data_IF_770228456407
#
_entry.id   IF_770228456407
#
_cell.length_a   1.000
_cell.length_b   1.000
_cell.length_c   1.000
_cell.angle_alpha   90.00
_cell.angle_beta   90.00
_cell.angle_gamma   90.00
#
_symmetry.space_group_name_H-M   'P 1'
#
loop_
_entity.id
_entity.type
_entity.pdbx_description
1 polymer ?
#
# COMPACT_ATOMS: atom_id res chain seq x y z
N UNK A 1 16.32 2.83 3.75
CA UNK A 1 15.21 3.32 3.62
C UNK A 1 15.21 3.91 2.05
N UNK A 2 14.84 3.96 0.97
CA UNK A 2 14.38 4.14 -0.38
C UNK A 2 13.36 5.89 0.32
N UNK A 3 13.88 6.34 -0.82
CA UNK A 3 13.36 7.83 -0.99
C UNK A 3 11.72 8.06 -1.73
N UNK A 4 11.16 8.38 -1.07
CA UNK A 4 9.61 8.18 -1.23
C UNK A 4 9.16 8.96 -2.75
N UNK A 5 8.11 8.07 -3.22
CA UNK A 5 7.85 8.90 -5.18
C UNK A 5 6.99 10.34 -4.09
N UNK A 6 6.51 11.22 -5.22
CA UNK A 6 6.17 12.09 -4.84
C UNK A 6 5.94 13.10 -6.44
N UNK A 7 4.62 14.10 -6.51
CA UNK A 7 4.45 14.55 -7.19
C UNK A 7 4.84 15.03 -8.39
N UNK A 8 6.29 15.45 -8.60
CA UNK A 8 6.94 16.16 -9.16
C UNK A 8 7.58 15.19 -10.50
N UNK A 9 6.53 14.29 -10.94
CA UNK A 9 6.87 13.62 -12.27
C UNK A 9 5.93 13.80 -13.35
N UNK A 10 5.97 13.33 -14.20
CA UNK A 10 4.97 13.94 -15.33
C UNK A 10 3.68 12.26 -15.46
N UNK A 11 4.08 11.21 -14.95
CA UNK A 11 3.18 10.20 -15.21
C UNK A 11 3.51 9.08 -13.90
N UNK A 12 1.96 9.60 -13.14
CA UNK A 12 2.04 8.68 -12.39
C UNK A 12 1.08 7.34 -12.29
N UNK A 13 0.57 6.64 -13.54
CA UNK A 13 0.26 5.11 -14.03
C UNK A 13 1.07 4.69 -14.23
N UNK A 14 2.09 4.76 -14.55
CA UNK A 14 3.74 4.24 -14.96
C UNK A 14 4.99 3.81 -14.05
N UNK A 15 4.72 3.66 -12.91
CA UNK A 15 5.75 3.97 -12.14
C UNK A 15 6.58 2.80 -12.07
N UNK A 16 6.69 1.54 -12.60
CA UNK A 16 7.36 0.29 -13.48
C UNK A 16 6.59 -0.87 -13.10
N UNK A 17 7.26 -2.30 -13.51
CA UNK A 17 6.50 -3.36 -13.32
C UNK A 17 6.90 -4.35 -12.04
N UNK A 18 8.20 -4.19 -11.74
CA UNK A 18 9.02 -4.71 -10.89
C UNK A 18 9.19 -4.17 -9.37
N UNK A 19 8.43 -4.66 -8.04
CA UNK A 19 8.89 -4.21 -7.00
C UNK A 19 9.92 -5.56 -5.96
N UNK A 20 10.34 -4.89 -4.89
CA UNK A 20 10.88 -5.21 -4.36
C UNK A 20 9.93 -5.19 -2.40
N UNK A 21 9.00 -6.33 -2.15
CA UNK A 21 8.41 -6.09 -0.80
C UNK A 21 9.09 -6.27 0.25
N UNK A 22 9.27 -4.81 0.83
CA UNK A 22 9.61 -4.29 1.98
C UNK A 22 8.82 -4.18 3.38
N UNK A 23 7.53 -4.49 3.48
CA UNK A 23 6.64 -4.59 4.82
C UNK A 23 5.42 -4.67 4.26
N UNK A 24 4.59 -5.58 4.99
CA UNK A 24 3.06 -5.45 4.46
C UNK A 24 1.97 -5.21 5.99
N UNK A 25 1.75 -4.17 6.15
CA UNK A 25 0.44 -3.97 6.87
C UNK A 25 -1.03 -4.02 6.86
N UNK A 26 -1.91 -4.63 7.40
CA UNK A 26 -3.23 -5.01 7.48
C UNK A 26 -3.64 -3.43 7.53
N UNK A 27 -5.21 -3.62 6.56
CA UNK A 27 -5.98 -2.30 6.06
C UNK A 27 -6.87 -2.59 6.78
N UNK A 28 -7.66 -1.84 7.94
CA UNK A 28 -8.95 -2.65 8.58
C UNK A 28 -10.00 -1.69 7.97
N UNK A 29 -11.53 -2.08 8.15
CA UNK A 29 -12.54 -2.09 7.87
C UNK A 29 -12.40 -0.08 8.68
N UNK A 30 -13.67 0.91 7.95
CA UNK A 30 -13.29 2.23 9.13
C UNK A 30 -15.04 2.59 9.11
N UNK A 31 -15.43 2.85 10.68
CA UNK A 31 -16.36 3.29 10.99
C UNK A 31 -16.45 4.81 11.41
N UNK A 32 -17.61 5.31 11.36
CA UNK A 32 -18.23 6.39 11.91
C UNK A 32 -18.82 6.14 14.00
N UNK A 33 -17.65 6.79 14.73
CA UNK A 33 -18.84 6.48 16.54
C UNK A 33 -19.07 7.96 16.51
N UNK A 34 -20.50 7.85 17.07
CA UNK A 34 -20.86 8.90 18.28
C UNK A 34 -20.19 8.87 19.40
N UNK A 35 -19.87 9.98 20.32
CA UNK A 35 -19.36 10.38 21.23
C UNK A 35 -20.90 9.96 22.38
N UNK A 36 -20.65 9.99 24.13
CA UNK A 36 -21.77 9.62 25.10
C UNK A 36 -23.28 10.56 24.40
N UNK A 37 -22.93 11.39 24.22
CA UNK A 37 -24.05 12.49 23.64
C UNK A 37 -25.03 12.26 22.57
N UNK A 38 -24.49 11.06 21.71
CA UNK A 38 -24.74 10.90 20.46
C UNK A 38 -24.67 11.82 19.37
N UNK A 39 -23.80 12.95 19.52
CA UNK A 39 -22.96 13.66 18.61
C UNK A 39 -21.71 12.86 17.62
N UNK A 40 -21.89 12.76 16.45
CA UNK A 40 -21.04 12.45 15.50
C UNK A 40 -19.48 12.50 15.66
N UNK A 41 -18.57 12.12 16.08
CA UNK A 41 -17.26 12.68 16.34
C UNK A 41 -16.03 12.81 15.13
N UNK A 42 -15.70 14.52 15.40
CA UNK A 42 -15.15 15.18 14.36
C UNK A 42 -13.79 15.03 14.13
N UNK A 43 -13.39 15.51 12.97
CA UNK A 43 -11.79 15.81 13.31
C UNK A 43 -11.49 17.11 13.29
N UNK A 44 -10.18 17.64 13.82
CA UNK A 44 -10.25 19.32 14.13
C UNK A 44 -10.61 20.51 13.02
N UNK A 45 -10.68 19.58 11.79
CA UNK A 45 -11.48 20.43 10.53
C UNK A 45 -12.70 20.02 10.58
N UNK A 46 -13.52 19.74 11.54
CA UNK A 46 -15.12 19.60 11.59
C UNK A 46 -15.15 18.75 10.65
N UNK A 47 -14.57 17.98 9.69
CA UNK A 47 -14.66 16.50 9.05
C UNK A 47 -15.25 15.12 10.17
N UNK A 48 -16.36 13.80 9.34
CA UNK A 48 -16.07 12.96 10.21
C UNK A 48 -15.44 12.18 10.64
N UNK A 49 -15.10 11.95 11.73
CA UNK A 49 -14.08 10.93 12.20
C UNK A 49 -14.13 9.06 11.99
N UNK A 50 -13.09 9.19 11.19
CA UNK A 50 -12.98 7.48 10.77
C UNK A 50 -12.26 6.88 11.80
N UNK A 51 -12.93 5.53 12.32
CA UNK A 51 -11.93 4.72 13.29
C UNK A 51 -11.72 3.33 12.31
N UNK A 52 -10.62 2.75 12.58
CA UNK A 52 -10.43 1.42 12.35
C UNK A 52 -11.00 0.56 13.54
N UNK A 53 -11.82 -0.42 13.05
CA UNK A 53 -12.51 -1.24 13.64
C UNK A 53 -11.57 -2.59 13.44
N UNK A 54 -11.87 -3.67 14.35
CA UNK A 54 -10.68 -4.77 14.32
C UNK A 54 -11.32 -6.04 13.07
N UNK A 55 -11.85 -5.42 11.79
CA UNK A 55 -12.36 -6.55 10.79
C UNK A 55 -10.86 -5.90 9.39
N UNK A 56 -10.45 -6.70 9.39
CA UNK A 56 -8.97 -6.65 7.75
C UNK A 56 -9.99 -6.62 6.88
N UNK A 57 -10.13 -5.17 5.91
CA UNK A 57 -10.45 -5.53 4.55
C UNK A 57 -9.65 -5.55 3.13
N UNK A 58 -8.13 -5.70 3.43
CA UNK A 58 -7.57 -5.45 3.02
C UNK A 58 -5.81 -5.44 3.23
N UNK A 59 -4.62 -5.19 2.59
CA UNK A 59 -3.51 -5.32 3.15
C UNK A 59 -2.65 -4.31 2.11
N UNK A 60 -1.78 -3.25 2.76
CA UNK A 60 -0.88 -2.46 2.26
C UNK A 60 0.44 -3.01 2.20
N UNK A 61 0.92 -2.59 1.05
CA UNK A 61 2.38 -3.72 0.85
C UNK A 61 3.11 -2.42 0.35
N UNK A 62 4.18 -2.10 1.29
CA UNK A 62 5.40 -1.09 1.48
C UNK A 62 6.69 -1.93 0.43
N UNK A 63 6.31 -1.21 -0.92
CA UNK A 63 7.77 -1.32 -1.95
C UNK A 63 8.83 -0.24 -2.77
N UNK A 64 9.65 -0.77 -2.91
CA UNK A 64 10.78 -0.66 -3.40
C UNK A 64 10.66 -0.89 -5.13
N UNK A 65 10.31 0.20 -5.39
CA UNK A 65 10.34 -0.22 -7.27
C UNK A 65 11.94 -0.34 -8.05
N UNK A 66 12.01 -1.62 -8.84
CA UNK A 66 13.00 -2.16 -8.94
C UNK A 66 13.31 -1.67 -10.46
N UNK A 67 12.06 -1.23 -11.44
CA UNK A 67 12.26 -0.85 -12.58
C UNK A 67 11.94 0.28 -12.92
N UNK A 68 11.66 0.64 -14.24
CA UNK A 68 11.32 1.78 -14.74
C UNK A 68 11.75 3.61 -14.32
N UNK A 69 10.99 4.77 -14.34
CA UNK A 69 11.70 6.33 -14.37
C UNK A 69 12.06 6.15 -12.67
N UNK A 70 11.10 5.49 -11.99
CA UNK A 70 11.47 5.80 -10.65
C UNK A 70 12.18 4.61 -9.57
N UNK A 71 12.64 3.90 -10.40
CA UNK A 71 13.96 2.40 -9.93
C UNK A 71 14.51 3.56 -8.43
N UNK A 72 14.43 2.79 -7.20
CA UNK A 72 14.98 2.99 -6.12
C UNK A 72 14.41 4.23 -5.48
N UNK A 73 12.77 4.59 -5.94
CA UNK A 73 12.18 5.28 -5.20
C UNK A 73 11.21 4.12 -4.06
N UNK A 74 10.20 4.47 -3.02
CA UNK A 74 9.32 3.08 -2.67
C UNK A 74 7.98 4.17 -2.53
N UNK A 75 7.10 3.28 -2.37
CA UNK A 75 5.43 4.04 -2.25
C UNK A 75 4.72 2.52 -1.72
N UNK A 76 3.82 3.10 -1.30
CA UNK A 76 2.51 1.71 -0.28
C UNK A 76 1.81 1.70 -1.55
N UNK A 77 1.05 0.30 -1.90
CA UNK A 77 0.34 -0.18 -2.86
C UNK A 77 -1.06 -0.77 -1.80
N UNK A 78 -1.76 -0.82 -1.96
CA UNK A 78 -2.93 -1.08 -1.18
C UNK A 78 -3.83 -2.56 -2.13
N UNK A 79 -3.91 -3.48 -1.74
CA UNK A 79 -5.32 -4.35 -2.38
C UNK A 79 -6.03 -5.00 -1.68
N UNK A 80 -7.11 -4.83 -1.64
CA UNK A 80 -8.92 -5.42 -1.38
C UNK A 80 -9.29 -6.92 -0.84
N UNK A 81 -8.07 -7.56 -0.38
CA UNK A 81 -8.01 -8.83 -0.43
C UNK A 81 -7.65 -9.52 1.59
N UNK A 82 -8.58 -10.09 2.36
CA UNK A 82 -8.98 -10.03 3.51
C UNK A 82 -7.49 -11.31 4.10
N UNK A 83 -6.79 -11.82 2.87
CA UNK A 83 -5.23 -12.55 3.34
C UNK A 83 -4.27 -11.91 2.56
N UNK A 84 -2.94 -11.88 3.12
CA UNK A 84 -2.13 -11.17 2.73
C UNK A 84 -1.40 -12.14 1.93
N UNK A 85 -0.48 -11.62 0.81
CA UNK A 85 0.31 -12.66 0.01
C UNK A 85 1.34 -13.39 0.65
N UNK A 86 1.89 -12.59 2.05
CA UNK A 86 2.92 -13.31 2.55
C UNK A 86 3.60 -12.62 4.16
N UNK A 87 3.32 -12.74 5.07
CA UNK A 87 3.86 -11.73 5.80
C UNK A 87 5.20 -11.09 6.68
N UNK A 88 5.26 -10.73 7.58
CA UNK A 88 6.58 -9.60 7.71
C UNK A 88 7.89 -10.66 8.37
N UNK A 89 7.20 -11.40 8.70
CA UNK A 89 8.51 -12.97 9.39
C UNK A 89 9.23 -13.48 8.22
N UNK A 90 8.36 -13.55 7.21
CA UNK A 90 8.54 -14.37 5.56
C UNK A 90 9.85 -12.93 4.92
N UNK A 91 9.32 -12.00 5.02
CA UNK A 91 9.89 -10.67 4.63
C UNK A 91 11.20 -10.91 4.71
N UNK A 92 11.69 -11.23 6.09
CA UNK A 92 12.56 -10.51 7.07
C UNK A 92 13.19 -11.86 7.00
N UNK A 93 12.85 -13.12 6.57
CA UNK A 93 13.92 -14.26 6.37
C UNK A 93 14.42 -14.56 5.22
N UNK A 94 13.88 -13.26 4.23
CA UNK A 94 14.56 -13.69 2.77
C UNK A 94 15.51 -12.53 2.40
N UNK A 95 15.98 -12.97 1.54
CA UNK A 95 17.24 -11.58 1.28
C UNK A 95 16.30 -10.38 0.26
N UNK A 96 15.80 -11.06 -0.45
CA UNK A 96 14.92 -10.46 -1.46
C UNK A 96 13.33 -11.43 -1.84
N UNK A 97 12.41 -10.42 -1.29
CA UNK A 97 11.15 -10.82 -1.74
C UNK A 97 10.17 -10.13 -3.43
N UNK A 98 10.62 -10.29 -4.52
CA UNK A 98 10.25 -9.36 -5.75
C UNK A 98 8.97 -9.87 -5.87
N UNK A 99 8.08 -8.79 -6.21
CA UNK A 99 6.88 -8.81 -6.57
C UNK A 99 5.86 -8.28 -7.91
N UNK A 100 5.02 -8.61 -7.90
CA UNK A 100 3.87 -8.21 -8.92
C UNK A 100 2.84 -7.23 -9.01
N UNK A 101 2.00 -6.53 -9.54
CA UNK A 101 0.85 -6.13 -9.49
C UNK A 101 0.10 -6.69 -10.18
N UNK A 102 -1.52 -6.59 -10.38
CA UNK A 102 -2.05 -6.68 -11.25
C UNK A 102 -3.07 -5.16 -11.49
N UNK A 103 -3.58 -4.34 -12.96
CA UNK A 103 -3.89 -3.44 -12.54
C UNK A 103 -3.52 -2.13 -11.99
N UNK A 104 -2.49 -2.28 -11.53
CA UNK A 104 -1.50 -1.08 -10.65
C UNK A 104 -2.38 0.78 -11.50
N UNK A 105 -2.72 1.03 -9.89
CA UNK A 105 -3.42 2.25 -10.45
C UNK A 105 -3.26 3.60 -9.14
N UNK A 106 -2.84 4.81 -9.46
CA UNK A 106 -2.74 5.75 -8.51
C UNK A 106 -3.98 5.95 -7.95
N UNK A 107 -3.93 5.93 -6.66
CA UNK A 107 -5.08 5.98 -5.61
C UNK A 107 -4.93 7.17 -4.73
N UNK A 108 -3.95 8.31 -4.50
CA UNK A 108 -3.65 8.88 -4.07
C UNK A 108 -2.84 9.83 -4.89
N UNK A 109 -3.31 10.84 -5.04
CA UNK A 109 -2.41 11.78 -5.44
C UNK A 109 -1.81 13.28 -4.06
N UNK A 110 -0.62 13.14 -3.79
CA UNK A 110 -0.24 13.88 -2.71
C UNK A 110 1.08 13.89 -2.81
N UNK A 111 1.85 14.87 -1.32
CA UNK A 111 3.07 14.97 -1.16
C UNK A 111 3.55 13.29 -1.41
N UNK A 112 3.00 12.55 -1.03
CA UNK A 112 3.33 10.95 -1.13
C UNK A 112 2.42 10.47 -1.92
N UNK A 113 2.85 10.29 -2.94
CA UNK A 113 1.98 9.00 -4.05
C UNK A 113 2.14 7.44 -3.47
N UNK A 114 0.60 7.05 -3.47
CA UNK A 114 -0.19 6.31 -3.23
C UNK A 114 -1.04 5.35 -4.47
N UNK A 115 -0.78 3.68 -4.24
CA UNK A 115 -1.41 3.09 -5.31
C UNK A 115 -2.13 2.21 -4.87
N UNK A 116 -3.18 1.62 -5.71
CA UNK A 116 -4.25 0.13 -5.49
C UNK A 116 -3.84 -0.65 -6.62
N UNK A 117 -4.17 -1.43 -6.31
CA UNK A 117 -3.54 -3.09 -6.82
C UNK A 117 -5.14 -3.94 -7.06
N UNK A 118 -5.36 -4.95 -7.98
CA UNK A 118 -6.56 -5.72 -7.52
C UNK A 118 -5.95 -6.99 -6.65
N UNK A 119 -4.28 -7.54 -7.48
CA UNK A 119 -4.16 -8.50 -6.96
C UNK A 119 -2.21 -7.77 -6.83
N UNK A 120 -1.75 -8.80 -6.02
CA UNK A 120 -0.38 -8.82 -6.06
C UNK A 120 0.25 -10.27 -5.78
N UNK A 121 1.37 -10.60 -6.61
CA UNK A 121 1.93 -11.97 -6.95
C UNK A 121 3.25 -12.16 -6.99
N UNK A 122 3.81 -12.97 -5.91
CA UNK A 122 5.51 -13.63 -6.17
C UNK A 122 6.03 -13.31 -7.63
N UNK A 123 7.20 -12.88 -7.80
CA UNK A 123 7.64 -13.34 -9.02
C UNK A 123 8.50 -14.05 -8.95
N UNK A 124 8.11 -15.42 -9.14
CA UNK A 124 8.42 -16.85 -9.22
C UNK A 124 9.82 -16.32 -9.80
N UNK A 125 11.43 -16.38 -9.41
CA UNK A 125 12.48 -16.93 -9.09
C UNK A 125 12.32 -17.98 -10.31
N UNK A 126 11.92 -18.12 -11.45
CA UNK A 126 12.91 -19.15 -11.86
C UNK A 126 13.91 -19.18 -12.50
N UNK A 127 14.82 -20.24 -11.68
CA UNK A 127 15.71 -20.93 -11.94
C UNK A 127 16.50 -20.74 -13.07
N UNK A 128 17.78 -20.08 -13.39
CA UNK A 128 18.84 -19.90 -14.35
C UNK A 128 18.21 -20.79 -15.14
#
# INVERSE_FOLDING_TARGET
>A
MAKMLSQNDWDFNNIGTKFELDEVLPKFETEIRADENGEIIKNSDGSERRFNTQNIIGWKYNITIKDGPFKKKSTQVSVDNPEPLVDNDYIQAMDEVPVTFENLRASMISKTMYYKADAIHLVDKKQK
#
